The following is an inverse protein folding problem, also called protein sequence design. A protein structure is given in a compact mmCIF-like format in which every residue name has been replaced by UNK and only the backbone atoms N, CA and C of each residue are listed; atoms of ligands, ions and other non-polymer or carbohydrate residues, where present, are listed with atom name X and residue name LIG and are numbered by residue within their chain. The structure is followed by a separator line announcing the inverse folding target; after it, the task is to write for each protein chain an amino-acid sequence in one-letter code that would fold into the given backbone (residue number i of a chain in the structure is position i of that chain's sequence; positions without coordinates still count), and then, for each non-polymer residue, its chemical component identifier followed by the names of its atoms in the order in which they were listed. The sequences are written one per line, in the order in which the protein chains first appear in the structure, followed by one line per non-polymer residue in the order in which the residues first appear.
data_IF_864036689769
#
_entry.id   IF_864036689769
#
_cell.length_a   1.000
_cell.length_b   1.000
_cell.length_c   1.000
_cell.angle_alpha   90.00
_cell.angle_beta   90.00
_cell.angle_gamma   90.00
#
_symmetry.space_group_name_H-M   'P 1'
#
loop_
_entity.id
_entity.type
_entity.pdbx_description
1 polymer ?
#
# COMPACT_ATOMS: atom_id res chain seq x y z
N UNK A 1 -1.21 15.02 -25.29
CA UNK A 1 -1.91 14.81 -24.80
C UNK A 1 -1.71 13.96 -24.14
N UNK A 2 -1.61 13.85 -22.53
CA UNK A 2 -1.60 12.72 -21.25
C UNK A 2 -1.46 13.65 -20.03
N UNK A 3 -2.61 13.68 -20.11
CA UNK A 3 -3.18 14.41 -18.34
C UNK A 3 -3.80 13.01 -17.07
N UNK A 4 -3.52 11.63 -18.01
CA UNK A 4 -4.14 10.67 -17.57
C UNK A 4 -3.23 9.64 -16.59
N UNK A 5 -2.32 9.84 -17.15
CA UNK A 5 -0.98 8.84 -16.58
C UNK A 5 -0.37 9.71 -15.51
N UNK A 6 -0.64 11.06 -15.45
CA UNK A 6 0.04 11.58 -14.32
C UNK A 6 -0.62 11.18 -13.18
N UNK A 7 -2.61 11.57 -12.97
CA UNK A 7 -3.54 11.67 -12.23
C UNK A 7 -3.25 10.01 -11.76
N UNK A 8 -3.43 9.02 -12.57
CA UNK A 8 -3.38 7.89 -11.91
C UNK A 8 -2.37 7.51 -11.37
N UNK A 9 -0.72 7.81 -11.59
CA UNK A 9 0.37 7.44 -11.10
C UNK A 9 0.02 8.19 -9.33
N UNK A 10 -0.21 9.62 -9.70
CA UNK A 10 -0.60 10.42 -8.57
C UNK A 10 -1.66 9.51 -7.33
N UNK A 11 -2.18 9.89 -7.80
CA UNK A 11 -3.92 8.57 -7.33
C UNK A 11 -2.91 7.35 -6.65
N UNK A 12 -2.39 6.56 -7.54
CA UNK A 12 -1.72 5.29 -6.83
C UNK A 12 -0.50 5.51 -6.03
N UNK A 13 0.29 6.60 -6.03
CA UNK A 13 1.74 6.71 -4.89
C UNK A 13 0.38 7.64 -3.93
N UNK A 14 -0.55 8.11 -3.59
CA UNK A 14 -0.96 8.55 -2.56
C UNK A 14 -1.49 7.48 -1.72
N UNK A 15 -2.69 6.60 -2.84
CA UNK A 15 -2.88 5.23 -2.13
C UNK A 15 -1.97 4.33 -1.45
N UNK A 16 -0.98 4.24 -1.81
CA UNK A 16 0.58 3.35 -1.30
C UNK A 16 0.97 3.94 -0.08
N UNK A 17 1.00 5.40 -0.14
CA UNK A 17 1.39 6.14 1.45
C UNK A 17 0.69 6.01 2.34
N UNK A 18 -0.62 6.27 2.18
CA UNK A 18 -1.59 5.94 3.05
C UNK A 18 -1.82 4.72 3.19
N UNK A 19 -1.73 3.44 3.05
CA UNK A 19 -1.88 2.38 3.32
C UNK A 19 -0.25 2.00 3.90
N UNK A 20 0.97 2.70 3.64
CA UNK A 20 1.81 2.74 4.29
C UNK A 20 1.51 2.96 5.82
N UNK A 21 1.26 4.44 6.38
CA UNK A 21 0.94 5.27 7.45
C UNK A 21 -0.41 3.86 7.87
N UNK A 22 -1.28 3.03 7.47
CA UNK A 22 -2.35 2.07 7.83
C UNK A 22 -1.33 0.85 8.40
N UNK A 23 -0.46 0.53 8.08
CA UNK A 23 0.44 -0.96 7.98
C UNK A 23 0.96 -0.35 9.14
N UNK A 24 1.35 0.92 9.82
CA UNK A 24 2.18 1.01 11.05
C UNK A 24 1.17 1.69 11.98
N UNK A 25 0.18 2.39 11.59
CA UNK A 25 -1.07 2.59 12.58
C UNK A 25 -1.34 1.73 13.54
N UNK A 26 -1.44 1.78 15.09
CA UNK A 26 -1.55 1.12 16.14
C UNK A 26 -3.01 0.49 15.96
N UNK A 27 -3.76 1.12 15.93
CA UNK A 27 -5.43 0.93 15.30
C UNK A 27 -5.70 -0.01 14.32
N UNK A 28 -4.47 -0.34 13.71
CA UNK A 28 -4.50 -1.34 12.50
C UNK A 28 -3.82 -2.12 13.46
N UNK A 29 -3.10 -2.71 13.61
CA UNK A 29 -1.99 -3.87 14.45
C UNK A 29 -3.40 -5.40 14.77
N UNK A 30 -4.43 -5.07 15.36
CA UNK A 30 -5.27 -6.55 14.67
C UNK A 30 -5.71 -6.35 13.65
N UNK A 31 -5.81 -5.97 12.99
CA UNK A 31 -5.63 -6.01 11.36
C UNK A 31 -5.31 -6.68 10.34
N UNK A 32 -5.61 -7.29 9.77
CA UNK A 32 -4.84 -8.18 8.64
C UNK A 32 -4.25 -7.54 7.23
N UNK A 33 -3.22 -7.20 7.09
CA UNK A 33 -2.24 -6.50 5.73
C UNK A 33 -3.52 -6.39 4.87
N UNK A 34 -4.22 -7.62 4.23
CA UNK A 34 -4.77 -7.63 3.13
C UNK A 34 -6.47 -6.62 3.62
N UNK A 35 -6.81 -6.92 4.92
CA UNK A 35 -7.89 -5.99 4.84
C UNK A 35 -7.53 -4.39 4.90
N UNK A 36 -6.74 -4.07 5.32
CA UNK A 36 -5.57 -2.79 5.40
C UNK A 36 -5.69 -2.27 3.56
N UNK A 37 -4.74 -3.55 2.71
CA UNK A 37 -5.10 -3.06 1.51
C UNK A 37 -6.14 -3.01 0.45
N UNK A 38 -7.50 -3.72 0.92
CA UNK A 38 -8.57 -4.21 0.06
C UNK A 38 -9.32 -2.50 0.42
N UNK A 39 -8.87 -1.93 1.78
CA UNK A 39 -9.49 -1.01 2.14
C UNK A 39 -8.76 0.55 1.17
N UNK A 40 -8.00 0.79 1.11
CA UNK A 40 -7.11 1.42 0.02
C UNK A 40 -7.39 1.43 -1.39
N UNK A 41 -8.43 -0.30 -1.96
CA UNK A 41 -8.18 0.36 -3.15
C UNK A 41 -7.08 -1.16 -4.28
N UNK A 42 -6.69 -1.64 -3.22
CA UNK A 42 -5.37 -2.81 -3.36
C UNK A 42 -6.42 -4.15 -3.77
N UNK A 43 -7.01 -4.58 -4.29
CA UNK A 43 -7.45 -6.21 -4.48
C UNK A 43 -6.82 -6.98 -4.26
N UNK A 44 -5.58 -6.97 -5.11
CA UNK A 44 -4.54 -7.74 -4.90
C UNK A 44 -3.29 -7.51 -4.04
N UNK A 45 -3.07 -8.14 -2.97
CA UNK A 45 -1.92 -8.43 -2.37
C UNK A 45 -0.62 -8.38 -3.33
N UNK A 46 -0.52 -9.37 -4.34
CA UNK A 46 0.35 -9.30 -5.26
C UNK A 46 0.42 -7.88 -6.28
N UNK A 47 -0.38 -7.80 -6.42
CA UNK A 47 -0.11 -5.41 -6.97
C UNK A 47 0.56 -4.58 -6.00
N UNK A 48 -0.12 -4.47 -4.84
CA UNK A 48 0.41 -3.90 -3.96
C UNK A 48 1.54 -3.94 -3.84
N UNK A 49 2.12 -5.42 -3.60
CA UNK A 49 3.59 -6.20 -3.16
C UNK A 49 4.79 -5.17 -3.89
N UNK A 50 4.58 -5.66 -5.07
CA UNK A 50 4.84 -5.32 -6.59
C UNK A 50 5.25 -3.38 -7.03
N UNK A 51 4.08 -2.57 -6.46
CA UNK A 51 3.73 -1.50 -6.43
C UNK A 51 4.78 -0.74 -4.90
N UNK A 52 4.73 -1.84 -3.80
CA UNK A 52 5.54 -1.14 -2.65
C UNK A 52 6.99 -1.25 -3.24
N UNK A 53 7.13 -2.52 -3.20
CA UNK A 53 8.75 -3.35 -3.49
C UNK A 53 9.49 -2.13 -4.52
N UNK A 54 8.78 -1.86 -5.53
CA UNK A 54 9.31 -1.02 -6.40
C UNK A 54 8.98 0.49 -5.92
N UNK A 55 8.39 1.21 -4.58
CA UNK A 55 8.55 2.25 -4.29
C UNK A 55 9.64 2.38 -3.42
N UNK A 56 9.83 1.36 -2.41
CA UNK A 56 10.45 1.70 -1.15
C UNK A 56 11.21 -0.06 -1.14
N UNK A 57 11.50 -0.73 -1.81
CA UNK A 57 12.65 -1.84 -2.14
C UNK A 57 11.97 -3.39 -1.12
N UNK A 58 10.95 -2.84 -0.34
CA UNK A 58 10.86 -3.85 0.86
C UNK A 58 9.53 -4.68 0.70
N UNK A 59 8.86 -5.88 0.82
CA UNK A 59 7.49 -6.29 1.04
C UNK A 59 6.93 -5.91 1.81
N UNK A 60 5.38 -4.99 1.64
CA UNK A 60 4.80 -5.11 2.40
C UNK A 60 4.31 -6.12 3.48
N UNK A 61 4.34 -7.00 3.51
CA UNK A 61 4.09 -8.02 4.32
C UNK A 61 4.91 -8.26 5.19
N UNK A 62 6.50 -8.21 4.97
CA UNK A 62 7.45 -8.01 5.30
C UNK A 62 7.91 -6.72 6.38
N UNK A 63 7.30 -6.02 5.94
CA UNK A 63 7.09 -4.08 6.66
C UNK A 63 6.07 -3.97 7.66
N UNK A 64 4.71 -4.74 7.30
CA UNK A 64 3.38 -4.84 8.36
C UNK A 64 4.04 -6.02 9.52
N UNK A 65 4.95 -7.28 9.35
CA UNK A 65 5.35 -8.19 10.30
C UNK A 65 6.06 -7.42 11.36
N UNK A 66 7.42 -6.67 10.71
CA UNK A 66 8.65 -5.79 11.50
C UNK A 66 7.45 -4.48 12.56
N UNK A 67 6.38 -4.07 12.21
CA UNK A 67 5.80 -3.24 12.60
C UNK A 67 4.53 -3.42 13.79
N UNK A 68 4.17 -4.92 13.68
CA UNK A 68 3.42 -5.91 14.37
C UNK A 68 3.70 -6.07 16.07
#
# INVERSE_FOLDING_TARGET
MGFDATAAATIREHRLEACHQAMVAPRNAPRSLTDIATRFGFVELSVLGRAFTATHGISPIRYHEQHR
#
